data_IF_114432577263
#
_entry.id   IF_114432577263
#
_cell.length_a   1.000
_cell.length_b   1.000
_cell.length_c   1.000
_cell.angle_alpha   90.00
_cell.angle_beta   90.00
_cell.angle_gamma   90.00
#
_symmetry.space_group_name_H-M   'P 1'
#
loop_
_entity.id
_entity.type
_entity.pdbx_description
1 polymer ?
#
# COMPACT_ATOMS: atom_id res chain seq x y z
N UNK A 1 26.38 -6.71 12.66
CA UNK A 1 26.23 -6.99 13.92
C UNK A 1 27.06 -7.71 14.17
N UNK A 2 28.55 -6.92 14.56
CA UNK A 2 29.58 -7.28 15.10
C UNK A 2 29.60 -8.29 16.49
N UNK A 3 29.36 -7.50 17.34
CA UNK A 3 29.71 -7.73 18.68
C UNK A 3 29.09 -9.17 19.02
N UNK A 4 27.62 -8.94 18.39
CA UNK A 4 26.56 -10.43 18.86
C UNK A 4 27.14 -11.64 17.69
N UNK A 5 27.87 -11.76 16.83
CA UNK A 5 28.33 -12.13 15.75
C UNK A 5 29.92 -13.22 16.70
N UNK A 6 30.82 -12.27 17.08
CA UNK A 6 31.75 -12.41 18.01
C UNK A 6 31.22 -13.14 18.96
N UNK A 7 30.24 -12.68 19.80
CA UNK A 7 29.82 -12.78 21.24
C UNK A 7 29.43 -14.22 21.40
N UNK A 8 28.99 -14.96 20.53
CA UNK A 8 28.02 -16.11 20.33
C UNK A 8 28.43 -17.00 19.24
N UNK A 9 29.64 -16.44 18.72
CA UNK A 9 29.96 -17.34 17.39
C UNK A 9 29.02 -17.85 16.78
N UNK A 10 27.92 -16.99 15.87
CA UNK A 10 26.87 -17.15 14.98
C UNK A 10 27.05 -16.48 13.36
N UNK A 11 26.54 -17.23 13.13
CA UNK A 11 26.46 -16.36 10.70
C UNK A 11 26.02 -14.84 11.08
N UNK A 12 26.53 -15.00 9.76
CA UNK A 12 26.12 -13.65 9.04
C UNK A 12 24.78 -12.83 9.60
N UNK A 13 24.63 -11.57 10.19
CA UNK A 13 23.16 -11.00 10.58
C UNK A 13 22.79 -11.72 11.42
N UNK A 14 23.01 -12.15 12.55
CA UNK A 14 22.32 -13.59 13.32
C UNK A 14 20.93 -12.80 14.10
N UNK A 15 20.41 -11.62 14.11
CA UNK A 15 19.51 -10.62 14.76
C UNK A 15 18.65 -10.24 13.07
N UNK A 16 17.24 -10.71 13.61
CA UNK A 16 16.22 -10.60 12.69
C UNK A 16 15.64 -8.79 13.03
N UNK A 17 16.12 -7.73 12.52
CA UNK A 17 15.55 -6.72 12.73
C UNK A 17 14.20 -6.35 11.85
N UNK A 18 13.57 -5.16 12.78
CA UNK A 18 12.02 -4.81 12.75
C UNK A 18 12.55 -3.35 12.22
N UNK A 19 11.80 -2.60 10.69
CA UNK A 19 12.40 -1.71 10.70
C UNK A 19 11.08 -0.76 10.82
N UNK A 20 11.00 -0.28 11.99
CA UNK A 20 9.43 0.89 11.91
C UNK A 20 9.41 1.91 11.43
N UNK A 21 8.28 2.67 10.78
CA UNK A 21 7.96 4.01 10.05
C UNK A 21 9.17 4.17 8.49
N UNK A 22 8.71 3.23 7.89
CA UNK A 22 9.19 3.06 6.37
C UNK A 22 8.35 3.76 5.08
N UNK A 23 7.41 4.54 5.83
CA UNK A 23 6.40 5.45 4.69
C UNK A 23 7.43 6.29 4.63
N UNK A 24 7.45 6.81 3.47
CA UNK A 24 8.68 8.20 2.76
C UNK A 24 10.01 7.94 2.96
N UNK A 25 10.40 6.72 3.50
CA UNK A 25 11.66 6.13 3.42
C UNK A 25 12.37 6.24 1.64
N UNK A 26 13.48 6.36 1.66
CA UNK A 26 14.02 6.39 -0.04
C UNK A 26 14.41 4.80 -0.22
N UNK A 27 14.40 4.46 -1.47
CA UNK A 27 14.69 3.13 -1.94
C UNK A 27 16.11 2.83 -1.27
N UNK A 28 17.16 3.54 -1.47
CA UNK A 28 18.27 3.78 -0.88
C UNK A 28 18.72 3.35 0.62
N UNK A 29 17.99 4.26 1.68
CA UNK A 29 17.53 3.86 2.65
C UNK A 29 16.79 2.17 3.06
N UNK A 30 16.07 2.25 2.66
CA UNK A 30 15.33 0.58 2.86
C UNK A 30 16.36 -0.50 2.36
N UNK A 31 17.14 -0.25 1.25
CA UNK A 31 18.39 -1.55 0.49
C UNK A 31 19.08 -1.57 1.83
N UNK A 32 19.87 -0.85 2.29
CA UNK A 32 21.10 -0.40 2.84
C UNK A 32 20.31 -0.94 4.90
N UNK A 33 19.16 -1.01 5.14
CA UNK A 33 18.24 -2.01 5.54
C UNK A 33 18.56 -3.17 5.64
N UNK A 34 18.06 -3.53 4.45
CA UNK A 34 18.12 -5.00 4.06
C UNK A 34 19.06 -5.59 4.53
N UNK A 35 20.81 -4.78 3.99
CA UNK A 35 21.92 -5.48 3.82
C UNK A 35 21.81 -5.61 5.31
N UNK A 36 21.64 -4.87 6.38
CA UNK A 36 22.19 -4.84 7.65
C UNK A 36 21.37 -6.00 8.81
N UNK A 37 20.21 -6.61 7.69
CA UNK A 37 19.03 -7.89 8.40
C UNK A 37 18.02 -7.46 8.99
N UNK A 38 17.63 -6.24 8.32
CA UNK A 38 15.83 -6.03 8.37
C UNK A 38 14.94 -7.45 7.46
N UNK A 39 14.53 -7.95 7.82
CA UNK A 39 13.28 -8.66 7.67
C UNK A 39 12.25 -8.53 7.83
N UNK A 40 11.35 -7.49 8.24
CA UNK A 40 10.10 -6.96 8.38
C UNK A 40 10.30 -5.40 8.04
N UNK A 41 9.32 -4.57 7.62
CA UNK A 41 9.22 -3.23 7.72
C UNK A 41 7.62 -3.24 7.84
N UNK A 42 7.52 -2.06 8.41
CA UNK A 42 6.04 -1.35 9.05
C UNK A 42 5.87 -0.28 7.48
N UNK A 43 4.96 -0.51 6.65
CA UNK A 43 4.40 0.60 6.52
C UNK A 43 2.89 0.81 6.46
N UNK A 44 2.67 1.94 6.78
CA UNK A 44 1.17 2.05 7.37
C UNK A 44 0.53 3.64 6.20
N UNK A 45 1.36 4.81 6.84
CA UNK A 45 0.97 6.06 6.21
C UNK A 45 0.46 5.99 4.75
N UNK A 46 1.33 5.41 3.82
CA UNK A 46 1.79 5.76 2.03
C UNK A 46 0.37 3.91 1.91
N UNK A 47 -0.10 3.60 2.79
CA UNK A 47 -0.81 2.53 2.55
C UNK A 47 -2.62 3.40 2.89
N UNK A 48 -2.30 3.94 3.59
CA UNK A 48 -3.62 4.22 3.63
C UNK A 48 -3.88 5.65 2.80
N UNK A 49 -3.11 6.53 2.26
CA UNK A 49 -2.68 7.55 1.65
C UNK A 49 -3.00 6.70 -0.08
N UNK A 50 -2.46 5.95 -0.31
CA UNK A 50 -2.89 5.24 -1.67
C UNK A 50 -4.57 4.48 -2.05
N UNK A 51 -5.14 4.22 -0.67
CA UNK A 51 -6.10 3.49 -0.72
C UNK A 51 -7.13 5.09 -0.90
N UNK A 52 -7.09 6.18 0.07
CA UNK A 52 -7.49 7.31 -0.32
C UNK A 52 -7.70 7.67 -1.37
N UNK A 53 -6.35 7.70 -2.09
CA UNK A 53 -6.12 7.83 -3.21
C UNK A 53 -7.54 7.13 -4.65
N UNK A 54 -7.68 6.46 -4.51
CA UNK A 54 -8.72 5.35 -5.41
C UNK A 54 -9.90 5.73 -4.74
N UNK A 55 -10.05 6.30 -3.62
CA UNK A 55 -11.69 6.15 -3.45
C UNK A 55 -11.69 7.85 -3.94
N UNK A 56 -11.11 8.71 -3.61
CA UNK A 56 -11.20 10.06 -3.93
C UNK A 56 -11.51 10.32 -5.40
N UNK A 57 -10.53 9.45 -5.92
CA UNK A 57 -10.46 9.80 -7.81
C UNK A 57 -11.91 9.45 -8.19
N UNK A 58 -12.88 8.14 -7.56
CA UNK A 58 -13.77 7.75 -7.83
C UNK A 58 -14.99 8.70 -7.86
N UNK A 59 -14.66 9.22 -6.81
CA UNK A 59 -15.85 10.30 -6.16
C UNK A 59 -15.29 11.10 -7.11
N UNK A 60 -14.55 11.64 -7.16
CA UNK A 60 -14.33 13.37 -7.74
C UNK A 60 -14.79 13.29 -9.41
N UNK A 61 -14.28 11.71 -10.14
CA UNK A 61 -14.62 11.39 -11.21
C UNK A 61 -16.60 11.43 -11.27
N UNK A 62 -17.17 11.08 -10.02
CA UNK A 62 -18.62 10.34 -10.45
C UNK A 62 -19.49 11.29 -9.69
N UNK A 63 -18.93 12.44 -9.14
CA UNK A 63 -19.53 13.01 -7.99
C UNK A 63 -21.09 13.57 -8.44
N UNK A 64 -21.26 13.48 -9.41
CA UNK A 64 -22.68 14.12 -10.00
C UNK A 64 -23.84 12.91 -9.90
N UNK A 65 -23.26 11.76 -10.20
CA UNK A 65 -24.06 10.78 -10.29
C UNK A 65 -24.24 9.96 -8.84
N UNK A 66 -23.27 10.32 -7.71
CA UNK A 66 -23.62 9.96 -6.39
C UNK A 66 -24.02 11.15 -5.58
N UNK A 67 -25.15 12.37 -5.51
CA UNK A 67 -25.56 13.01 -4.91
C UNK A 67 -26.93 12.40 -4.53
N UNK A 68 -27.38 11.91 -5.49
CA UNK A 68 -28.81 10.87 -5.74
C UNK A 68 -28.99 9.69 -6.07
N UNK A 69 -30.01 8.76 -5.42
CA UNK A 69 -29.96 7.68 -6.07
C UNK A 69 -30.64 7.37 -7.52
N UNK A 70 -31.68 8.89 -7.80
CA UNK A 70 -32.06 8.93 -9.20
C UNK A 70 -31.73 9.97 -9.87
N UNK A 71 -31.52 10.20 -11.07
CA UNK A 71 -31.71 11.48 -11.77
C UNK A 71 -29.76 11.97 -11.53
N UNK A 72 -29.38 12.17 -13.25
CA UNK A 72 -27.74 12.53 -13.21
C UNK A 72 -27.99 13.00 -14.52
N UNK A 73 -26.40 13.86 -15.13
CA UNK A 73 -26.58 14.33 -15.98
C UNK A 73 -26.73 14.23 -17.49
N UNK A 74 -27.14 12.42 -17.55
CA UNK A 74 -27.52 12.35 -18.62
C UNK A 74 -28.96 12.02 -18.68
N UNK A 75 -29.89 12.17 -17.43
CA UNK A 75 -31.43 12.29 -17.53
C UNK A 75 -31.88 11.89 -15.89
N UNK A 76 -33.23 12.77 -15.50
CA UNK A 76 -33.20 13.12 -14.20
C UNK A 76 -34.03 12.03 -13.88
N UNK A 77 -34.25 10.58 -14.17
CA UNK A 77 -35.02 9.55 -14.11
C UNK A 77 -34.29 8.36 -14.34
N UNK A 78 -33.11 8.51 -14.52
CA UNK A 78 -32.15 8.10 -14.54
C UNK A 78 -31.33 6.77 -13.22
N UNK A 79 -31.69 6.17 -12.88
CA UNK A 79 -30.80 5.40 -11.05
C UNK A 79 -29.35 5.52 -11.53
N UNK A 80 -28.78 5.86 -10.05
CA UNK A 80 -27.52 5.97 -9.45
C UNK A 80 -26.75 4.67 -9.46
N UNK A 81 -27.66 3.50 -9.00
CA UNK A 81 -27.44 2.25 -7.66
C UNK A 81 -25.75 1.89 -8.32
N UNK A 82 -25.45 2.23 -10.42
CA UNK A 82 -24.46 1.27 -10.47
C UNK A 82 -22.97 2.32 -10.46
N UNK A 83 -22.91 3.17 -9.73
CA UNK A 83 -21.89 4.13 -9.24
C UNK A 83 -21.50 4.29 -7.52
N UNK A 84 -22.49 4.51 -7.10
CA UNK A 84 -22.91 4.34 -5.56
C UNK A 84 -22.72 3.25 -4.51
N UNK A 85 -23.09 2.18 -5.01
CA UNK A 85 -22.84 1.15 -4.59
C UNK A 85 -21.43 0.45 -4.22
N UNK A 86 -21.36 0.30 -2.67
CA UNK A 86 -19.54 0.48 -1.86
C UNK A 86 -19.29 -0.30 -2.67
N UNK A 87 -19.27 -1.11 -3.65
CA UNK A 87 -18.24 -2.54 -3.87
C UNK A 87 -17.43 -1.52 -5.23
N UNK A 88 -18.12 -0.41 -5.68
CA UNK A 88 -17.66 -0.19 -6.98
C UNK A 88 -16.67 0.70 -6.40
N UNK A 89 -16.47 1.78 -5.47
CA UNK A 89 -15.63 3.32 -4.66
C UNK A 89 -14.43 2.33 -3.87
N UNK A 90 -14.60 1.46 -3.10
CA UNK A 90 -14.13 0.85 -2.50
C UNK A 90 -13.33 -0.14 -3.14
N UNK A 91 -13.63 -1.08 -4.25
CA UNK A 91 -12.75 -1.66 -5.03
C UNK A 91 -12.12 -0.64 -5.61
N UNK A 92 -12.09 0.56 -5.73
CA UNK A 92 -10.84 1.24 -6.76
C UNK A 92 -10.16 2.02 -5.96
N UNK A 93 -10.33 2.20 -4.07
CA UNK A 93 -9.15 2.54 -3.36
C UNK A 93 -8.71 0.38 -2.97
N UNK A 94 -9.17 -0.19 -3.20
CA UNK A 94 -7.99 -1.62 -3.00
C UNK A 94 -7.32 -1.79 -3.76
N UNK A 95 -7.62 -1.27 -5.34
CA UNK A 95 -6.56 -1.35 -6.52
C UNK A 95 -5.51 -0.16 -6.12
N UNK A 96 -5.59 0.58 -5.81
CA UNK A 96 -4.87 1.70 -5.57
C UNK A 96 -3.73 1.43 -4.76
N UNK A 97 -4.71 0.70 -3.48
CA UNK A 97 -3.63 0.02 -2.17
C UNK A 97 -2.88 -0.95 -2.91
N UNK A 98 -3.18 -1.69 -3.65
CA UNK A 98 -2.67 -3.17 -4.20
C UNK A 98 -1.35 -2.72 -4.81
N UNK A 99 -1.75 -1.67 -5.98
CA UNK A 99 -0.29 -1.24 -6.42
C UNK A 99 0.83 -0.67 -5.91
N UNK A 100 -0.10 0.21 -4.41
CA UNK A 100 1.43 0.24 -3.71
C UNK A 100 2.26 -0.68 -2.92
N UNK A 101 1.46 -1.57 -2.59
CA UNK A 101 1.96 -2.26 -1.65
C UNK A 101 2.56 -3.33 -2.53
N UNK A 102 2.38 -3.49 -3.87
CA UNK A 102 3.17 -4.15 -4.96
C UNK A 102 4.74 -3.44 -4.97
N UNK A 103 4.69 -1.98 -5.00
CA UNK A 103 5.56 -1.43 -5.25
C UNK A 103 6.55 -1.47 -3.84
N UNK A 104 6.18 -1.60 -2.66
CA UNK A 104 7.03 -1.94 -1.82
C UNK A 104 7.38 -3.12 -1.60
N UNK A 105 6.92 -4.53 -1.93
CA UNK A 105 7.39 -5.39 -2.30
C UNK A 105 8.39 -5.49 -2.99
N UNK A 106 8.54 -4.62 -4.09
CA UNK A 106 9.50 -4.56 -5.11
C UNK A 106 10.87 -3.61 -3.97
N UNK A 107 10.46 -3.01 -3.57
CA UNK A 107 11.18 -2.11 -2.74
C UNK A 107 12.24 -2.56 -1.89
N UNK A 108 11.42 -3.83 -1.16
CA UNK A 108 11.93 -5.05 -0.38
C UNK A 108 12.68 -6.43 -0.88
N UNK A 109 13.07 -6.26 -2.15
CA UNK A 109 12.94 -7.32 -2.59
C UNK A 109 12.43 -8.81 -2.60
N UNK A 110 11.34 -8.86 -2.81
CA UNK A 110 10.66 -9.65 -1.82
C UNK A 110 9.34 -10.26 -3.16
N UNK A 111 9.59 -10.28 -4.06
CA UNK A 111 9.03 -10.71 -5.18
C UNK A 111 9.70 -11.73 -5.84
N UNK A 112 8.71 -12.90 -5.88
CA UNK A 112 9.05 -14.33 -7.13
C UNK A 112 9.88 -15.33 -6.10
N UNK A 113 9.42 -15.15 -4.46
CA UNK A 113 9.95 -15.64 -3.09
C UNK A 113 9.54 -16.91 -2.68
N UNK A 114 8.02 -17.09 -3.63
CA UNK A 114 7.30 -18.18 -3.03
C UNK A 114 7.58 -19.73 -4.45
N UNK A 115 7.72 -20.70 -3.70
CA UNK A 115 7.81 -22.17 -4.18
C UNK A 115 6.93 -22.43 -5.22
#
# INVERSE_FOLDING_TARGET
QKYVQEKFNTGVNPVDFVFHGGSGSTLAEIREAIDYGVVKMNIDTDLQFAFTEGVRDYIVKNVDYLKTQIGNPEGEELPNKKYYDPRKWLRDGELTFVRRLEQSFHDLNNVGTLN
#
